data_IF_223589828768
#
_entry.id   IF_223589828768
#
_cell.length_a   1.000
_cell.length_b   1.000
_cell.length_c   1.000
_cell.angle_alpha   90.00
_cell.angle_beta   90.00
_cell.angle_gamma   90.00
#
_symmetry.space_group_name_H-M   'P 1'
#
loop_
_entity.id
_entity.type
_entity.pdbx_description
1 polymer ?
#
# COMPACT_ATOMS: atom_id res chain seq x y z
N UNK A 1 -4.65 7.18 -23.02
CA UNK A 1 -4.90 8.68 -22.12
C UNK A 1 -3.47 9.31 -21.05
N UNK A 2 -3.67 10.61 -20.97
CA UNK A 2 -2.79 10.53 -19.85
C UNK A 2 -2.89 12.03 -19.42
N UNK A 3 -2.44 12.53 -18.11
CA UNK A 3 -3.30 13.62 -16.83
C UNK A 3 -1.65 14.04 -16.45
N UNK A 4 -1.67 15.05 -16.99
CA UNK A 4 -0.05 15.54 -16.24
C UNK A 4 -0.03 17.02 -15.90
N UNK A 5 0.18 16.86 -14.31
CA UNK A 5 0.58 18.36 -13.31
C UNK A 5 1.87 18.22 -12.99
N UNK A 6 2.28 19.92 -12.17
CA UNK A 6 3.16 19.63 -11.63
C UNK A 6 3.69 18.85 -10.26
N UNK A 7 2.56 17.67 -9.57
CA UNK A 7 3.11 17.17 -8.67
C UNK A 7 2.91 15.50 -9.02
N UNK A 8 2.11 15.38 -10.06
CA UNK A 8 1.70 13.87 -10.60
C UNK A 8 1.80 13.84 -12.34
N UNK A 9 1.89 12.33 -12.37
CA UNK A 9 0.98 12.12 -13.51
C UNK A 9 0.77 10.45 -14.01
N UNK A 10 -0.23 10.67 -14.16
CA UNK A 10 -1.25 9.31 -14.34
C UNK A 10 -1.38 9.15 -16.01
N UNK A 11 -1.25 7.66 -16.21
CA UNK A 11 -1.08 7.21 -17.81
C UNK A 11 -2.30 6.09 -17.61
N UNK A 12 -3.19 6.15 -18.39
CA UNK A 12 -4.37 4.67 -18.80
C UNK A 12 -3.99 4.79 -20.10
N UNK A 13 -3.35 2.86 -19.67
CA UNK A 13 -2.31 2.09 -20.39
C UNK A 13 -2.02 1.14 -19.81
N UNK A 14 -1.32 0.59 -20.34
CA UNK A 14 -0.59 -0.88 -19.73
C UNK A 14 0.68 -0.22 -19.72
N UNK A 15 0.76 -0.71 -18.04
CA UNK A 15 2.56 -0.35 -17.85
C UNK A 15 3.31 -1.07 -18.26
N UNK A 16 3.20 -2.13 -19.08
CA UNK A 16 4.45 -2.63 -20.21
C UNK A 16 4.95 -1.77 -20.94
N UNK A 17 3.85 -1.00 -21.59
CA UNK A 17 4.15 0.15 -22.49
C UNK A 17 4.69 1.50 -21.64
N UNK A 18 4.09 1.51 -20.49
CA UNK A 18 4.54 3.36 -19.83
C UNK A 18 5.68 2.99 -18.99
N UNK A 19 6.14 1.82 -18.41
CA UNK A 19 6.91 2.09 -17.52
C UNK A 19 8.53 2.05 -18.83
N UNK A 20 8.81 1.47 -19.49
CA UNK A 20 10.13 1.98 -20.33
C UNK A 20 10.40 3.05 -20.63
N UNK A 21 9.40 3.89 -21.11
CA UNK A 21 9.30 5.50 -20.94
C UNK A 21 10.16 6.60 -19.80
N UNK A 22 9.94 5.44 -18.48
CA UNK A 22 10.09 6.24 -17.32
C UNK A 22 11.47 5.89 -17.21
N UNK A 23 12.94 7.32 -17.16
CA UNK A 23 14.34 7.07 -17.03
C UNK A 23 14.62 6.24 -16.17
N UNK A 24 16.00 5.62 -16.01
CA UNK A 24 16.60 5.05 -14.86
C UNK A 24 16.90 5.54 -13.87
N UNK A 25 16.54 5.02 -12.65
CA UNK A 25 17.12 5.57 -11.45
C UNK A 25 16.09 6.84 -11.37
N UNK A 26 15.27 7.08 -11.37
CA UNK A 26 14.13 8.45 -11.14
C UNK A 26 13.51 7.89 -10.11
N UNK A 27 12.80 6.61 -9.55
CA UNK A 27 11.91 6.46 -8.61
C UNK A 27 12.16 6.34 -7.28
N UNK A 28 12.10 7.45 -6.35
CA UNK A 28 12.88 7.23 -4.50
C UNK A 28 11.49 6.22 -4.33
N UNK A 29 10.27 5.77 -4.06
CA UNK A 29 9.41 5.19 -3.65
C UNK A 29 8.54 4.32 -4.62
N UNK A 30 8.26 3.15 -4.62
CA UNK A 30 7.07 2.49 -5.56
C UNK A 30 6.21 1.86 -4.36
N UNK A 31 4.76 1.84 -4.33
CA UNK A 31 4.15 0.88 -3.40
C UNK A 31 3.08 0.78 -4.42
N UNK A 32 2.66 -0.54 -4.54
CA UNK A 32 1.56 -1.28 -5.50
C UNK A 32 0.81 -2.73 -5.10
N UNK A 33 -0.52 -2.57 -5.24
CA UNK A 33 -0.92 -4.24 -5.35
C UNK A 33 -0.91 -4.83 -6.67
N UNK A 34 -0.52 -5.84 -6.81
CA UNK A 34 -0.36 -6.63 -7.54
C UNK A 34 -1.42 -7.35 -8.44
N UNK A 35 -2.32 -6.99 -9.30
CA UNK A 35 -3.13 -8.09 -9.34
C UNK A 35 -3.28 -9.38 -9.17
N UNK A 36 -4.24 -9.50 -8.13
CA UNK A 36 -4.33 -11.10 -7.58
C UNK A 36 -4.66 -11.95 -8.80
N UNK A 37 -3.87 -13.16 -9.66
CA UNK A 37 -3.56 -13.89 -10.92
C UNK A 37 -5.28 -14.91 -10.08
N UNK A 38 -5.89 -15.08 -11.51
CA UNK A 38 -6.98 -16.22 -10.95
C UNK A 38 -8.35 -15.55 -10.23
N UNK A 39 -8.00 -14.81 -9.06
CA UNK A 39 -8.86 -14.17 -7.81
C UNK A 39 -10.00 -13.45 -8.40
N UNK A 40 -9.64 -12.11 -9.05
CA UNK A 40 -10.53 -11.32 -9.77
C UNK A 40 -9.55 -11.14 -11.00
N UNK A 41 -11.38 -10.81 -11.76
CA UNK A 41 -11.11 -10.27 -13.25
C UNK A 41 -11.38 -9.03 -13.18
N UNK A 42 -10.13 -8.03 -13.44
CA UNK A 42 -10.10 -6.29 -13.33
C UNK A 42 -10.68 -5.82 -14.83
N UNK A 43 -10.77 -6.96 -16.12
CA UNK A 43 -10.81 -5.98 -17.12
C UNK A 43 -11.07 -7.12 -18.01
N UNK A 44 -11.62 -7.10 -19.34
CA UNK A 44 -11.77 -8.26 -20.33
C UNK A 44 -10.11 -7.96 -21.19
N UNK A 45 -9.85 -6.96 -20.84
CA UNK A 45 -8.38 -6.75 -21.86
C UNK A 45 -7.55 -8.00 -21.75
N UNK A 46 -6.85 -8.55 -23.07
CA UNK A 46 -6.01 -9.93 -22.92
C UNK A 46 -4.20 -8.80 -22.51
N UNK A 47 -4.41 -7.72 -21.92
CA UNK A 47 -3.11 -7.07 -20.99
C UNK A 47 -3.33 -7.16 -19.71
N UNK A 48 -4.15 -7.72 -19.20
CA UNK A 48 -4.74 -7.89 -17.73
C UNK A 48 -3.99 -8.52 -17.38
N UNK A 49 -3.11 -8.89 -16.17
CA UNK A 49 -2.16 -9.53 -15.78
C UNK A 49 -3.34 -10.33 -15.16
N UNK A 50 -4.34 -10.49 -14.74
CA UNK A 50 -5.56 -11.35 -13.64
C UNK A 50 -6.07 -12.27 -15.05
N UNK A 51 -5.73 -11.82 -16.24
CA UNK A 51 -6.36 -13.03 -17.34
C UNK A 51 -5.49 -13.98 -18.17
N UNK A 52 -4.44 -13.80 -17.18
CA UNK A 52 -3.38 -14.95 -16.70
C UNK A 52 -4.01 -16.50 -17.02
N UNK A 53 -3.84 -17.20 -17.88
CA UNK A 53 -4.46 -18.42 -18.00
C UNK A 53 -3.64 -19.61 -16.87
N UNK A 54 -2.34 -19.50 -16.12
CA UNK A 54 -1.85 -19.77 -15.81
C UNK A 54 -1.30 -18.82 -14.91
N UNK A 55 -0.61 -19.54 -13.30
CA UNK A 55 0.33 -19.02 -12.53
C UNK A 55 1.52 -19.06 -13.38
N UNK A 56 2.43 -20.15 -14.09
CA UNK A 56 3.23 -19.63 -15.02
C UNK A 56 3.34 -19.07 -15.70
N UNK A 57 2.11 -18.49 -16.77
CA UNK A 57 2.28 -17.09 -17.57
C UNK A 57 1.82 -16.23 -16.58
N UNK A 58 1.32 -15.80 -15.84
CA UNK A 58 0.84 -15.03 -14.38
C UNK A 58 2.79 -14.49 -14.00
N UNK A 59 3.65 -14.97 -14.05
CA UNK A 59 4.52 -14.83 -12.73
C UNK A 59 5.58 -14.81 -14.11
N UNK A 60 5.39 -15.15 -15.45
CA UNK A 60 6.34 -14.45 -16.58
C UNK A 60 5.92 -13.14 -16.71
N UNK A 61 5.05 -12.90 -16.72
CA UNK A 61 4.86 -11.68 -17.45
C UNK A 61 5.12 -10.73 -16.35
N UNK A 62 4.94 -10.94 -15.10
CA UNK A 62 4.88 -10.15 -13.56
C UNK A 62 6.94 -10.04 -13.50
N UNK A 63 7.47 -11.02 -13.96
CA UNK A 63 8.99 -10.94 -13.86
C UNK A 63 9.12 -9.70 -14.99
N UNK A 64 8.60 -9.52 -15.57
CA UNK A 64 9.07 -8.23 -16.94
C UNK A 64 8.99 -6.72 -16.21
N UNK A 65 7.97 -6.79 -14.89
CA UNK A 65 7.57 -5.67 -14.96
C UNK A 65 8.72 -5.67 -12.92
N UNK A 66 9.03 -6.52 -12.29
CA UNK A 66 9.51 -6.28 -11.77
C UNK A 66 11.11 -5.97 -12.50
N UNK A 67 11.49 -6.49 -13.27
CA UNK A 67 12.85 -5.95 -14.11
C UNK A 67 13.00 -4.34 -14.42
N UNK A 68 11.51 -4.03 -15.32
CA UNK A 68 11.48 -2.07 -14.93
C UNK A 68 11.62 -2.05 -13.96
N UNK A 69 10.64 -2.41 -12.61
CA UNK A 69 10.83 -1.49 -11.54
C UNK A 69 12.61 -1.49 -10.71
N UNK A 70 13.10 -2.78 -11.04
CA UNK A 70 14.52 -2.39 -10.43
C UNK A 70 15.14 -1.67 -11.42
N UNK A 71 14.87 -1.25 -12.82
CA UNK A 71 15.78 -0.62 -13.69
C UNK A 71 15.48 0.98 -13.14
N UNK A 72 14.11 1.26 -12.89
CA UNK A 72 13.32 2.93 -12.42
C UNK A 72 13.69 2.99 -11.04
N UNK A 73 13.96 2.10 -10.11
CA UNK A 73 14.14 2.30 -8.93
C UNK A 73 15.45 2.99 -8.44
N UNK A 74 15.77 4.07 -7.25
CA UNK A 74 16.91 4.27 -7.32
C UNK A 74 17.55 3.46 -5.94
N UNK A 75 19.54 3.10 -6.47
CA UNK A 75 20.11 2.02 -5.41
C UNK A 75 19.65 3.04 -4.22
N UNK A 76 19.31 1.85 -3.48
CA UNK A 76 18.87 1.87 -1.85
C UNK A 76 17.24 2.36 -1.43
N UNK A 77 17.01 2.57 -2.33
CA UNK A 77 15.26 2.87 -2.19
C UNK A 77 14.67 1.75 -2.01
N UNK A 78 13.07 2.03 -1.91
CA UNK A 78 12.21 1.20 -1.30
C UNK A 78 11.15 0.39 -1.95
N UNK A 79 10.94 -0.82 -2.36
CA UNK A 79 9.51 -0.91 -2.88
C UNK A 79 8.77 -1.62 -1.56
N UNK A 80 7.41 -1.45 -1.79
CA UNK A 80 6.76 -1.39 -1.10
C UNK A 80 5.39 -2.33 -1.86
N UNK A 81 5.69 -3.73 -1.14
CA UNK A 81 4.30 -4.77 -2.23
C UNK A 81 3.49 -4.96 -1.51
N UNK A 82 2.15 -4.88 -1.64
CA UNK A 82 0.73 -5.43 -0.66
C UNK A 82 0.08 -6.56 -1.55
N UNK A 83 0.40 -7.49 -0.66
CA UNK A 83 -0.18 -9.24 -1.36
C UNK A 83 -0.92 -9.80 0.11
N UNK A 84 -1.63 -10.73 -0.54
CA UNK A 84 -2.02 -11.80 0.63
C UNK A 84 -1.87 -13.40 -0.14
N UNK A 85 -1.58 -13.95 0.15
CA UNK A 85 -1.98 -15.93 -0.04
C UNK A 85 -3.20 -16.03 -0.88
N UNK A 86 -3.19 -16.88 -1.71
CA UNK A 86 -4.27 -16.56 -2.90
C UNK A 86 -4.79 -18.24 -2.77
N UNK A 87 -6.08 -18.17 -2.43
CA UNK A 87 -6.94 -19.38 -2.13
C UNK A 87 -7.05 -19.86 -3.49
N UNK A 88 -6.52 -21.30 -3.86
CA UNK A 88 -6.40 -21.68 -5.51
C UNK A 88 -7.90 -22.52 -5.39
N UNK A 89 -8.79 -22.80 -4.31
CA UNK A 89 -9.62 -23.85 -4.58
C UNK A 89 -10.57 -23.56 -2.80
N UNK A 90 -11.69 -23.32 -3.62
CA UNK A 90 -12.48 -22.98 -2.03
C UNK A 90 -12.84 -24.58 -1.05
N UNK A 91 -12.68 -25.51 -1.66
CA UNK A 91 -13.25 -26.89 -1.30
C UNK A 91 -12.40 -27.35 -0.08
N UNK A 92 -10.90 -27.38 -1.38
CA UNK A 92 -9.88 -28.30 -0.36
C UNK A 92 -8.67 -27.11 0.17
N UNK A 93 -9.16 -25.95 0.76
CA UNK A 93 -8.54 -25.13 1.63
C UNK A 93 -6.99 -24.72 1.47
N UNK A 94 -6.82 -24.70 -0.13
CA UNK A 94 -5.20 -24.55 -0.60
C UNK A 94 -4.89 -23.45 -0.55
N UNK A 95 -4.04 -23.24 -0.09
CA UNK A 95 -3.41 -21.72 -0.42
C UNK A 95 -2.17 -21.64 -1.76
N UNK A 96 -2.11 -20.38 -2.42
CA UNK A 96 -0.63 -20.41 -3.20
C UNK A 96 0.01 -19.36 -2.42
N UNK A 97 1.32 -19.89 -1.68
CA UNK A 97 2.38 -18.81 -0.99
C UNK A 97 2.40 -17.85 -1.93
N UNK A 98 1.50 -16.76 -2.24
CA UNK A 98 2.05 -16.07 -3.66
C UNK A 98 3.17 -15.09 -3.06
N UNK A 99 2.88 -14.38 -1.57
CA UNK A 99 4.07 -13.88 -1.20
C UNK A 99 5.53 -14.19 -1.18
N UNK A 100 5.71 -15.88 -1.04
CA UNK A 100 7.00 -16.24 -1.43
C UNK A 100 7.72 -16.25 -3.02
N UNK A 101 6.84 -16.01 -3.68
CA UNK A 101 7.24 -15.73 -5.81
C UNK A 101 7.45 -14.19 -5.84
N UNK A 102 6.55 -13.50 -5.32
CA UNK A 102 7.43 -12.22 -5.14
C UNK A 102 8.29 -11.67 -4.57
N UNK A 103 8.83 -12.86 -3.72
CA UNK A 103 10.38 -12.34 -2.67
C UNK A 103 11.15 -12.68 -3.79
N UNK A 104 10.90 -14.33 -4.37
CA UNK A 104 12.10 -14.55 -5.08
C UNK A 104 12.24 -13.80 -6.77
N UNK A 105 10.92 -13.03 -7.03
CA UNK A 105 11.08 -12.27 -8.34
C UNK A 105 11.82 -11.02 -7.96
N UNK A 106 11.80 -10.65 -6.62
CA UNK A 106 12.55 -9.11 -6.42
C UNK A 106 13.69 -9.92 -6.12
N UNK A 107 14.08 -10.58 -5.47
CA UNK A 107 15.79 -11.20 -5.13
C UNK A 107 16.68 -11.18 -6.31
N UNK A 108 16.18 -11.73 -7.34
CA UNK A 108 16.72 -12.29 -8.80
C UNK A 108 16.97 -11.25 -9.33
N UNK A 109 16.37 -9.55 -9.37
CA UNK A 109 16.56 -8.43 -9.89
C UNK A 109 16.88 -7.81 -9.23
N UNK A 110 18.06 -8.23 -7.75
CA UNK A 110 18.90 -7.53 -6.92
C UNK A 110 18.39 -6.28 -5.87
N UNK A 111 16.82 -6.75 -5.65
CA UNK A 111 16.19 -6.52 -4.28
C UNK A 111 16.90 -7.05 -3.36
N UNK A 112 16.81 -6.63 -1.99
CA UNK A 112 17.08 -7.31 -0.72
C UNK A 112 15.47 -7.18 -0.39
N UNK A 113 15.47 -8.44 0.27
CA UNK A 113 13.67 -8.43 1.17
C UNK A 113 14.56 -8.26 2.54
N UNK A 114 13.72 -7.06 2.99
CA UNK A 114 14.16 -6.57 4.51
C UNK A 114 12.86 -6.68 5.29
N UNK A 115 11.72 -7.07 4.88
CA UNK A 115 10.88 -7.62 6.21
C UNK A 115 9.22 -7.23 6.02
N UNK A 116 8.44 -8.49 6.45
CA UNK A 116 7.27 -8.47 6.13
C UNK A 116 6.00 -7.90 7.13
N UNK A 117 5.30 -6.98 6.76
CA UNK A 117 4.50 -6.28 7.86
C UNK A 117 3.21 -7.12 7.54
N UNK A 118 2.15 -7.38 8.58
CA UNK A 118 1.35 -8.24 8.36
C UNK A 118 0.09 -7.37 9.01
N UNK A 119 -0.59 -7.17 8.15
CA UNK A 119 -2.25 -5.62 7.83
C UNK A 119 -3.46 -7.36 8.69
N UNK A 120 -3.58 -6.84 10.03
CA UNK A 120 -4.92 -7.77 10.77
C UNK A 120 -5.99 -7.12 9.72
N UNK A 121 -6.72 -8.04 9.72
CA UNK A 121 -8.28 -8.14 9.31
C UNK A 121 -9.28 -8.79 10.36
N UNK A 122 -10.34 -8.10 10.52
CA UNK A 122 -11.18 -8.65 11.18
C UNK A 122 -12.03 -10.13 10.70
N UNK A 123 -12.09 -11.44 11.56
CA UNK A 123 -12.62 -12.82 10.85
C UNK A 123 -13.77 -12.86 10.24
N UNK A 124 -14.55 -11.68 11.29
CA UNK A 124 -15.89 -12.15 10.24
C UNK A 124 -16.42 -11.35 9.04
N UNK A 125 -15.22 -9.78 9.10
CA UNK A 125 -15.86 -9.24 8.21
C UNK A 125 -14.97 -10.20 6.79
N UNK A 126 -13.90 -10.80 6.88
CA UNK A 126 -12.90 -11.44 5.84
C UNK A 126 -14.10 -12.77 5.52
N UNK A 127 -14.77 -13.11 6.40
CA UNK A 127 -15.85 -14.49 6.07
C UNK A 127 -17.14 -13.85 5.06
N UNK A 128 -17.67 -12.50 5.37
CA UNK A 128 -18.76 -12.07 4.94
C UNK A 128 -18.09 -11.62 3.47
N UNK A 129 -17.00 -11.31 3.27
CA UNK A 129 -16.39 -10.86 1.98
C UNK A 129 -16.46 -11.99 1.22
N UNK A 130 -15.72 -12.56 1.64
CA UNK A 130 -15.02 -14.33 0.82
C UNK A 130 -16.07 -14.93 0.96
N UNK A 131 -16.88 -15.19 1.64
CA UNK A 131 -17.82 -16.07 2.12
C UNK A 131 -17.26 -17.74 1.91
N UNK A 132 -15.64 -17.76 2.63
CA UNK A 132 -14.98 -18.62 2.69
C UNK A 132 -15.58 -19.59 4.47
N UNK A 133 -15.96 -20.99 3.80
CA UNK A 133 -17.14 -22.12 5.13
C UNK A 133 -15.60 -22.04 5.88
N UNK A 134 -14.21 -22.08 5.55
CA UNK A 134 -13.40 -22.63 6.91
C UNK A 134 -13.41 -21.60 8.11
N UNK A 135 -14.11 -20.25 8.12
CA UNK A 135 -13.94 -20.11 9.25
C UNK A 135 -15.29 -19.83 9.92
N UNK A 136 -16.41 -20.86 9.69
CA UNK A 136 -17.36 -21.06 10.17
C UNK A 136 -17.33 -21.59 11.82
N UNK A 137 -18.24 -21.04 12.89
CA UNK A 137 -17.91 -21.71 13.91
C UNK A 137 -18.26 -23.01 13.96
N UNK A 138 -19.08 -23.55 13.46
CA UNK A 138 -20.37 -24.69 12.99
C UNK A 138 -18.95 -25.54 12.45
N UNK A 139 -17.42 -25.36 12.15
CA UNK A 139 -16.72 -26.03 11.59
C UNK A 139 -15.30 -26.55 12.59
N UNK A 140 -15.62 -25.93 13.73
CA UNK A 140 -14.91 -25.75 15.41
C UNK A 140 -15.38 -27.08 15.56
N UNK A 141 -16.80 -27.09 15.84
CA UNK A 141 -17.73 -27.94 16.62
C UNK A 141 -18.19 -29.35 15.66
N UNK A 142 -17.82 -29.32 14.30
CA UNK A 142 -17.79 -30.63 13.83
C UNK A 142 -16.53 -31.16 13.46
N UNK A 143 -15.77 -30.42 13.02
CA UNK A 143 -14.36 -31.09 12.75
C UNK A 143 -13.28 -29.62 12.48
N UNK A 144 -12.31 -29.42 13.61
CA UNK A 144 -11.70 -28.29 13.72
C UNK A 144 -10.49 -28.17 12.87
N UNK A 145 -9.85 -29.79 12.47
CA UNK A 145 -8.97 -29.39 11.36
C UNK A 145 -9.88 -28.93 10.14
N UNK A 146 -10.73 -28.83 9.90
CA UNK A 146 -11.25 -28.12 8.55
C UNK A 146 -11.17 -26.31 8.90
N UNK A 147 -10.87 -26.15 9.61
CA UNK A 147 -10.78 -24.71 10.03
C UNK A 147 -9.30 -24.15 9.52
N UNK A 148 -10.01 -22.99 8.68
CA UNK A 148 -8.73 -21.95 8.57
C UNK A 148 -8.47 -20.48 9.49
N UNK A 149 -7.57 -19.87 9.53
CA UNK A 149 -7.34 -18.76 9.87
C UNK A 149 -8.06 -17.66 8.68
N UNK A 150 -8.55 -16.60 9.27
CA UNK A 150 -8.22 -15.23 8.02
C UNK A 150 -7.38 -14.99 7.36
N UNK A 151 -7.13 -14.88 6.27
CA UNK A 151 -6.03 -14.83 5.00
C UNK A 151 -5.77 -13.16 5.44
N UNK A 152 -4.76 -13.02 6.27
CA UNK A 152 -4.16 -11.30 6.26
C UNK A 152 -3.78 -10.89 5.14
N UNK A 153 -3.67 -9.29 5.09
CA UNK A 153 -2.70 -9.04 3.70
C UNK A 153 -1.14 -8.54 4.22
N UNK A 154 -0.27 -8.73 3.57
CA UNK A 154 1.04 -8.45 3.64
C UNK A 154 1.94 -7.12 3.06
N UNK A 155 2.35 -6.63 3.22
CA UNK A 155 3.41 -5.50 3.14
C UNK A 155 5.08 -5.97 3.23
N UNK A 156 5.45 -6.64 1.57
CA UNK A 156 6.62 -7.25 1.33
C UNK A 156 7.42 -5.61 1.03
N UNK A 157 8.45 -5.86 1.90
CA UNK A 157 9.33 -4.57 1.73
C UNK A 157 10.81 -4.93 0.87
N UNK A 158 11.05 -4.70 0.14
CA UNK A 158 12.08 -4.72 -0.44
C UNK A 158 13.27 -3.48 -0.64
N UNK A 159 14.63 -3.82 -0.50
CA UNK A 159 15.62 -2.44 -0.85
C UNK A 159 16.20 -2.75 -2.08
N UNK A 160 16.50 -1.76 -2.76
CA UNK A 160 17.42 -1.79 -4.41
C UNK A 160 18.50 -2.30 -3.72
N UNK A 161 19.45 -2.77 -4.03
CA UNK A 161 20.85 -2.82 -3.99
C UNK A 161 21.49 -1.21 -4.54
N UNK A 162 22.64 -1.21 -3.47
CA UNK A 162 23.14 -0.33 -3.69
C UNK A 162 23.02 0.40 -2.66
N UNK A 163 24.27 1.92 -2.57
CA UNK A 163 24.32 3.22 -2.07
C UNK A 163 23.30 4.00 -1.74
N UNK A 164 22.12 4.38 -1.01
CA UNK A 164 21.50 5.42 -1.05
C UNK A 164 22.20 6.84 -1.12
N UNK A 165 22.09 7.57 -2.04
CA UNK A 165 22.77 8.81 -2.16
C UNK A 165 22.01 9.93 -1.28
N UNK A 166 20.92 10.00 -1.47
CA UNK A 166 19.68 11.16 -0.82
C UNK A 166 18.97 10.12 0.66
N UNK A 167 19.60 9.80 1.74
CA UNK A 167 19.11 9.67 2.79
C UNK A 167 17.63 10.13 2.99
N UNK A 168 16.55 9.36 3.68
CA UNK A 168 15.32 9.16 3.90
C UNK A 168 15.56 10.31 5.15
N UNK A 169 15.31 11.22 5.71
CA UNK A 169 15.40 11.61 7.10
C UNK A 169 14.01 12.36 7.76
N UNK A 170 13.84 12.19 9.00
CA UNK A 170 12.62 12.69 9.92
C UNK A 170 13.46 13.89 10.99
N UNK A 171 14.19 14.55 10.55
CA UNK A 171 14.65 15.33 11.19
C UNK A 171 13.92 15.67 12.43
N UNK A 172 12.75 16.04 12.03
CA UNK A 172 11.90 16.05 13.63
C UNK A 172 11.01 15.08 14.05
N UNK A 173 11.49 14.34 13.31
CA UNK A 173 10.62 13.12 14.02
C UNK A 173 9.36 13.08 13.20
N UNK A 174 8.52 11.79 13.62
CA UNK A 174 6.89 11.94 13.03
C UNK A 174 6.38 12.82 13.95
N UNK A 175 5.62 13.32 13.23
CA UNK A 175 4.87 14.50 13.89
C UNK A 175 3.02 14.26 13.49
N UNK A 176 2.89 13.22 12.78
CA UNK A 176 1.50 12.63 11.99
C UNK A 176 1.24 10.89 12.23
N UNK A 177 0.19 10.78 12.96
CA UNK A 177 -0.17 9.02 13.10
C UNK A 177 -1.17 8.80 12.35
N UNK A 178 -0.98 8.18 11.55
CA UNK A 178 -1.99 7.41 10.67
C UNK A 178 -2.46 5.84 10.81
N UNK A 179 -3.40 5.64 11.07
CA UNK A 179 -4.22 4.63 12.02
C UNK A 179 -5.25 5.38 12.77
N UNK A 180 -5.80 4.10 13.25
CA UNK A 180 -7.01 4.03 14.12
C UNK A 180 -7.25 4.34 15.19
N UNK A 181 -7.57 4.92 16.48
CA UNK A 181 -7.17 5.77 17.28
C UNK A 181 -7.07 4.64 18.74
N UNK A 182 -6.70 3.18 18.81
CA UNK A 182 -6.67 2.34 19.81
C UNK A 182 -4.90 2.57 20.16
N UNK A 183 -3.89 3.68 19.83
CA UNK A 183 -3.21 4.14 20.13
C UNK A 183 -2.73 5.14 21.22
N UNK A 184 -4.16 5.71 21.53
CA UNK A 184 -4.18 7.22 22.49
C UNK A 184 -4.21 6.28 23.87
N UNK A 185 -5.45 5.70 23.86
CA UNK A 185 -5.25 4.87 25.00
C UNK A 185 -3.92 4.39 25.80
N UNK A 186 -3.39 3.80 24.83
CA UNK A 186 -2.34 3.23 25.19
C UNK A 186 -1.13 4.05 25.50
N UNK A 187 -0.82 4.98 24.92
CA UNK A 187 -0.34 6.41 25.39
C UNK A 187 -0.22 6.38 26.58
N UNK A 188 -1.47 7.00 26.90
CA UNK A 188 -2.10 7.69 28.15
C UNK A 188 -1.86 7.37 29.15
N UNK A 189 -2.01 5.36 29.64
CA UNK A 189 -1.77 5.00 30.37
C UNK A 189 -0.14 4.59 30.24
N UNK A 190 0.71 4.28 28.87
CA UNK A 190 2.16 3.88 29.25
C UNK A 190 2.91 5.41 29.89
N UNK A 191 2.34 6.93 29.42
CA UNK A 191 3.11 7.78 29.37
C UNK A 191 2.72 8.89 29.60
N UNK A 192 1.34 8.61 30.19
CA UNK A 192 0.42 10.15 30.75
C UNK A 192 -0.55 10.56 29.56
N UNK A 193 -1.72 11.38 30.05
CA UNK A 193 -1.82 12.07 28.94
C UNK A 193 -1.62 12.72 27.96
N UNK A 194 -2.41 12.50 26.63
CA UNK A 194 -1.79 12.93 25.30
C UNK A 194 -1.39 14.75 25.44
N UNK A 195 -2.24 15.10 25.84
CA UNK A 195 -1.95 16.93 25.93
C UNK A 195 -0.94 16.96 26.65
N UNK A 196 -0.48 16.47 27.44
CA UNK A 196 1.16 16.43 28.23
C UNK A 196 1.62 16.31 27.08
N UNK A 197 1.94 15.22 26.46
CA UNK A 197 3.05 14.97 25.30
C UNK A 197 3.26 16.05 24.32
N UNK A 198 1.83 16.75 23.94
CA UNK A 198 1.67 17.40 22.68
C UNK A 198 2.38 18.70 23.57
N UNK A 199 2.16 19.23 24.62
CA UNK A 199 3.04 20.24 25.43
C UNK A 199 4.50 20.20 24.78
N UNK A 200 4.72 19.07 25.65
CA UNK A 200 6.42 18.71 25.29
C UNK A 200 6.66 18.78 24.00
N UNK A 201 6.11 18.16 23.23
CA UNK A 201 6.44 18.36 21.91
C UNK A 201 6.91 19.33 21.44
N UNK A 202 6.01 20.33 21.86
CA UNK A 202 5.99 21.74 20.77
C UNK A 202 7.49 22.43 21.79
N UNK A 203 7.94 22.16 22.82
CA UNK A 203 9.05 22.78 23.10
C UNK A 203 10.33 21.64 22.99
N UNK A 204 10.18 20.73 22.45
CA UNK A 204 11.37 19.54 21.86
C UNK A 204 11.75 20.23 20.31
N UNK A 205 13.15 21.29 20.05
CA UNK A 205 13.93 21.15 19.11
C UNK A 205 14.18 19.65 18.91
N UNK A 206 15.02 19.47 19.53
CA UNK A 206 16.13 17.81 19.80
C UNK A 206 14.80 16.87 19.07
N UNK A 207 14.96 16.16 17.66
CA UNK A 207 13.95 15.11 17.57
C UNK A 207 14.32 13.73 18.43
N UNK A 208 15.36 13.63 18.65
CA UNK A 208 15.67 12.23 19.95
C UNK A 208 14.90 11.94 21.12
N UNK A 209 14.64 13.64 21.42
CA UNK A 209 13.70 13.90 22.61
C UNK A 209 12.41 13.66 22.53
N UNK A 210 11.90 13.93 21.37
CA UNK A 210 10.24 13.51 20.70
C UNK A 210 9.77 12.20 20.80
N UNK A 211 8.97 12.16 22.17
CA UNK A 211 8.47 10.94 22.80
C UNK A 211 7.04 10.82 21.58
N UNK A 212 6.70 12.02 21.00
CA UNK A 212 5.66 11.07 20.13
C UNK A 212 6.32 10.69 18.64
N UNK A 213 6.79 11.05 18.46
CA UNK A 213 7.97 10.31 16.89
C UNK A 213 8.33 8.97 17.83
N UNK A 214 8.86 8.45 18.87
CA UNK A 214 8.98 7.36 19.43
C UNK A 214 7.66 6.62 19.32
N UNK A 215 6.78 7.26 19.97
CA UNK A 215 5.37 6.39 20.02
C UNK A 215 5.28 5.98 18.89
N UNK A 216 4.86 6.86 17.93
CA UNK A 216 4.47 7.00 16.36
C UNK A 216 5.33 5.36 15.72
N UNK A 217 6.47 5.62 16.19
CA UNK A 217 7.54 4.90 15.33
C UNK A 217 7.72 3.05 15.88
N UNK A 218 6.55 3.23 17.20
CA UNK A 218 6.95 1.90 17.83
C UNK A 218 6.00 1.11 17.11
N UNK A 219 4.39 1.64 16.71
CA UNK A 219 3.83 1.22 16.36
C UNK A 219 4.27 1.11 14.79
N UNK A 220 4.84 2.23 14.28
CA UNK A 220 5.25 1.69 12.54
C UNK A 220 6.12 0.26 12.47
N UNK A 221 7.10 0.40 14.19
CA UNK A 221 7.96 -0.66 13.66
C UNK A 221 7.13 -2.57 13.62
N UNK A 222 6.28 -2.36 14.33
CA UNK A 222 5.42 -3.99 14.97
C UNK A 222 5.11 -4.43 13.63
N UNK A 223 5.50 -5.89 13.77
CA UNK A 223 5.45 -6.34 12.45
C UNK A 223 3.96 -6.68 12.34
N UNK A 224 3.24 -6.44 13.27
CA UNK A 224 1.50 -6.18 12.87
C UNK A 224 0.84 -5.32 12.95
N UNK A 225 0.34 -4.82 11.98
CA UNK A 225 -0.40 -3.63 11.88
C UNK A 225 -2.12 -3.69 12.09
N UNK A 226 -2.62 -3.72 13.35
CA UNK A 226 -3.77 -3.90 13.69
C UNK A 226 -4.78 -2.52 14.03
N UNK A 227 -4.29 -1.75 13.06
CA UNK A 227 -4.91 -0.01 13.52
C UNK A 227 -4.72 0.24 12.25
N UNK A 228 -4.97 -0.26 11.16
CA UNK A 228 -5.71 0.21 10.08
C UNK A 228 -6.81 -0.19 9.93
N UNK A 229 -7.69 1.47 9.33
CA UNK A 229 -9.26 1.46 8.97
C UNK A 229 -9.32 0.91 7.48
N UNK A 230 -10.17 -0.13 7.83
CA UNK A 230 -9.81 -0.66 6.27
C UNK A 230 -11.43 0.08 5.72
N UNK A 231 -12.09 0.93 6.14
CA UNK A 231 -12.63 1.93 5.74
C UNK A 231 -12.19 3.25 5.08
N UNK A 232 -10.67 3.43 5.40
CA UNK A 232 -10.34 4.61 4.52
C UNK A 232 -9.45 4.24 3.35
N UNK A 233 -10.50 4.37 2.32
CA UNK A 233 -10.40 4.24 1.38
C UNK A 233 -10.75 5.65 0.25
N UNK A 234 -10.34 6.14 -0.91
CA UNK A 234 -10.82 6.62 -1.80
C UNK A 234 -12.33 6.03 -2.64
N UNK A 235 -13.09 7.21 -3.04
CA UNK A 235 -14.70 6.40 -3.62
C UNK A 235 -13.88 5.31 -5.17
N UNK A 236 -14.91 4.27 -5.06
CA UNK A 236 -14.51 3.41 -5.81
C UNK A 236 -15.92 3.09 -7.13
N UNK A 237 -16.80 3.49 -5.92
CA UNK A 237 -18.00 2.57 -6.30
C UNK A 237 -18.70 2.71 -7.74
N UNK A 238 -18.38 4.02 -8.05
CA UNK A 238 -19.13 5.01 -9.35
C UNK A 238 -18.00 4.19 -10.35
N UNK A 239 -16.98 3.78 -10.41
CA UNK A 239 -16.05 3.05 -11.32
C UNK A 239 -16.23 1.89 -11.97
N UNK A 240 -16.86 0.73 -10.73
CA UNK A 240 -17.46 -0.62 -11.06
C UNK A 240 -18.30 -0.70 -12.13
N UNK A 241 -18.18 -1.60 -13.31
CA UNK A 241 -18.93 -2.16 -14.33
C UNK A 241 -19.37 -3.37 -13.68
N UNK A 242 -21.00 -3.58 -14.49
CA UNK A 242 -21.54 -4.46 -14.33
C UNK A 242 -20.84 -6.34 -14.12
N UNK A 243 -19.89 -6.41 -14.71
CA UNK A 243 -18.95 -7.06 -14.93
C UNK A 243 -17.83 -7.28 -13.81
N UNK A 244 -17.78 -6.46 -13.29
CA UNK A 244 -16.74 -6.27 -12.16
C UNK A 244 -16.55 -6.87 -10.77
N UNK A 245 -15.18 -7.94 -10.45
CA UNK A 245 -15.39 -8.32 -9.04
C UNK A 245 -15.88 -7.09 -8.48
N UNK A 246 -17.35 -7.87 -7.36
CA UNK A 246 -17.96 -7.17 -6.15
C UNK A 246 -16.82 -6.91 -5.26
N UNK A 247 -15.56 -7.53 -5.05
CA UNK A 247 -14.69 -7.58 -4.02
C UNK A 247 -13.35 -6.81 -3.83
N UNK A 248 -13.42 -6.25 -4.87
CA UNK A 248 -11.90 -5.20 -5.66
C UNK A 248 -12.14 -3.86 -4.56
N UNK A 249 -11.37 -3.92 -3.81
CA UNK A 249 -11.16 -2.57 -2.95
C UNK A 249 -9.79 -1.79 -3.20
N UNK A 250 -9.96 -0.37 -2.80
CA UNK A 250 -8.36 0.49 -3.03
C UNK A 250 -7.67 -0.07 -1.54
N UNK A 251 -6.69 -0.01 -1.99
CA UNK A 251 -6.02 -0.07 -0.89
C UNK A 251 -5.71 0.62 0.33
N UNK A 252 -6.13 1.08 1.70
CA UNK A 252 -6.40 1.86 2.78
C UNK A 252 -5.11 2.84 2.35
N UNK A 253 -5.71 4.11 2.77
CA UNK A 253 -4.92 5.48 2.84
C UNK A 253 -4.08 5.54 3.89
N UNK A 254 -4.57 4.61 4.98
CA UNK A 254 -3.49 4.69 6.38
C UNK A 254 -1.94 3.79 5.88
N UNK A 255 -2.02 2.93 5.19
CA UNK A 255 -0.99 1.92 4.58
C UNK A 255 -0.18 2.31 3.78
N UNK A 256 -0.61 3.74 2.82
CA UNK A 256 -0.12 4.16 1.70
C UNK A 256 0.69 5.30 2.59
N UNK A 257 0.17 6.21 3.49
CA UNK A 257 0.39 7.28 4.26
C UNK A 257 1.64 6.63 4.95
N UNK A 258 1.42 5.69 6.23
CA UNK A 258 2.90 5.15 6.59
C UNK A 258 4.03 4.73 5.72
N UNK A 259 3.45 3.98 4.44
CA UNK A 259 4.90 3.85 3.41
C UNK A 259 5.72 4.68 2.86
N UNK A 260 4.20 5.89 2.69
CA UNK A 260 4.99 7.56 2.16
C UNK A 260 6.03 7.69 3.53
N UNK A 261 5.43 8.06 4.30
CA UNK A 261 6.19 9.04 5.41
C UNK A 261 7.53 8.31 5.72
N UNK A 262 7.45 6.79 5.94
CA UNK A 262 8.48 6.01 6.54
C UNK A 262 10.07 5.58 5.80
N UNK A 263 9.42 6.11 3.95
CA UNK A 263 10.30 5.78 2.51
C UNK A 263 10.61 6.75 1.91
N UNK A 264 10.07 7.94 2.48
CA UNK A 264 10.68 9.04 1.08
C UNK A 264 10.48 10.71 1.84
N UNK A 265 11.45 11.31 1.64
CA UNK A 265 11.51 12.85 1.34
C UNK A 265 10.13 13.51 0.70
N UNK A 266 10.11 14.33 1.15
CA UNK A 266 9.15 15.63 0.08
C UNK A 266 9.64 16.14 -0.79
N UNK A 267 8.87 16.05 -1.76
CA UNK A 267 9.35 16.21 -3.28
C UNK A 267 9.70 15.04 -4.08
N UNK A 268 10.25 13.90 -3.64
CA UNK A 268 10.70 13.12 -4.50
C UNK A 268 9.27 11.96 -4.66
N UNK A 269 9.75 11.42 -5.67
CA UNK A 269 8.90 10.96 -6.60
C UNK A 269 8.39 8.69 -6.24
N UNK A 270 7.38 8.78 -5.89
CA UNK A 270 6.34 7.76 -5.63
C UNK A 270 5.86 7.32 -6.92
N UNK A 271 6.12 5.69 -7.42
CA UNK A 271 5.32 5.36 -8.66
C UNK A 271 4.84 4.01 -8.22
N UNK A 272 3.49 4.05 -8.68
CA UNK A 272 2.58 3.14 -8.66
C UNK A 272 2.11 2.45 -10.44
N UNK A 273 2.34 1.00 -11.03
CA UNK A 273 2.58 0.49 -12.32
C UNK A 273 0.67 0.05 -11.84
N UNK A 274 -0.07 0.02 -11.06
CA UNK A 274 -0.86 -0.44 -10.93
C UNK A 274 -1.65 0.68 -9.46
N UNK A 275 -2.34 1.66 -10.82
CA UNK A 275 -2.97 2.64 -9.76
C UNK A 275 -4.72 2.67 -9.04
N UNK A 276 -5.14 1.87 -10.08
CA UNK A 276 -6.67 1.42 -9.50
C UNK A 276 -7.30 3.38 -9.79
N UNK A 277 -7.86 3.16 -8.75
CA UNK A 277 -8.47 4.77 -8.22
C UNK A 277 -7.50 5.45 -7.50
N UNK A 278 -6.58 5.38 -7.60
CA UNK A 278 -5.55 6.39 -7.55
C UNK A 278 -5.11 6.72 -6.00
N UNK A 279 -4.89 5.63 -5.20
CA UNK A 279 -5.03 5.71 -3.93
C UNK A 279 -3.17 5.79 -3.62
N UNK A 280 -2.65 4.89 -4.43
CA UNK A 280 -1.23 5.16 -4.37
C UNK A 280 -0.79 6.53 -4.98
N UNK A 281 -1.60 7.42 -5.67
CA UNK A 281 -0.85 8.83 -6.44
C UNK A 281 -1.34 9.60 -5.71
N UNK A 282 -2.81 9.27 -4.77
CA UNK A 282 -3.14 10.35 -3.81
C UNK A 282 -2.63 10.90 -2.63
N UNK A 283 -2.02 9.44 -2.15
CA UNK A 283 -1.42 9.31 -0.65
C UNK A 283 -0.25 10.34 -1.00
N UNK A 284 0.84 10.39 -1.93
CA UNK A 284 1.71 10.76 -1.75
C UNK A 284 2.23 12.56 -2.09
N UNK A 285 1.06 12.61 -3.14
CA UNK A 285 0.53 13.84 -3.86
C UNK A 285 0.60 14.73 -2.10
N UNK A 286 -0.76 14.14 -1.17
CA UNK A 286 -1.73 14.70 0.09
C UNK A 286 -0.10 15.52 0.41
N UNK A 287 0.97 14.37 0.65
CA UNK A 287 1.88 14.25 1.64
C UNK A 287 3.65 14.97 0.91
N UNK A 288 2.84 16.25 0.14
CA UNK A 288 3.99 16.45 -0.53
C UNK A 288 5.62 15.83 -1.50
N UNK A 289 4.72 14.61 -1.89
CA UNK A 289 5.37 14.08 -2.93
C UNK A 289 4.97 14.34 -4.48
N UNK A 290 5.59 13.54 -4.98
CA UNK A 290 5.79 13.64 -6.52
C UNK A 290 5.28 12.28 -6.71
N UNK A 291 4.00 12.22 -7.62
CA UNK A 291 3.41 10.79 -7.81
C UNK A 291 3.59 10.58 -9.42
N UNK A 292 3.67 8.68 -9.48
CA UNK A 292 3.60 8.56 -10.97
C UNK A 292 2.27 7.43 -10.89
N UNK A 293 1.26 7.31 -11.37
CA UNK A 293 0.28 6.29 -11.80
C UNK A 293 0.49 5.48 -13.27
N UNK A 294 -0.15 4.26 -12.92
CA UNK A 294 -0.09 3.89 -14.36
C UNK A 294 -1.55 2.56 -13.95
N UNK A 295 -2.78 3.41 -14.81
CA UNK A 295 -4.15 2.44 -14.41
C UNK A 295 -4.40 2.17 -16.54
N UNK A 296 -4.73 0.11 -16.36
CA UNK A 296 -4.91 0.20 -17.77
C UNK A 296 -7.08 0.32 -17.70
N UNK A 297 -7.45 -0.42 -16.80
CA UNK A 297 -8.56 0.23 -16.98
C UNK A 297 -9.00 2.14 -17.14
N UNK A 298 -9.93 2.17 -18.23
CA UNK A 298 -10.58 3.28 -18.08
C UNK A 298 -11.59 4.13 -17.05
N UNK A 299 -12.53 3.01 -16.71
CA UNK A 299 -13.54 3.78 -15.47
C UNK A 299 -12.35 4.10 -13.95
N UNK A 300 -11.74 3.15 -13.78
CA UNK A 300 -10.71 3.67 -12.82
C UNK A 300 -9.86 4.78 -12.83
N UNK A 301 -9.34 4.64 -13.85
CA UNK A 301 -8.34 6.03 -14.49
C UNK A 301 -9.05 7.40 -14.07
N UNK A 302 -10.38 7.35 -14.77
CA UNK A 302 -11.25 8.39 -14.77
C UNK A 302 -11.82 8.59 -13.55
N UNK A 303 -11.58 7.45 -12.81
CA UNK A 303 -12.00 7.75 -10.99
C UNK A 303 -11.31 8.40 -10.30
N UNK A 304 -10.03 7.76 -10.56
CA UNK A 304 -8.55 8.47 -10.17
C UNK A 304 -8.42 9.80 -10.49
N UNK A 305 -8.79 10.46 -11.38
CA UNK A 305 -8.63 12.01 -11.84
C UNK A 305 -9.42 12.47 -10.98
N UNK A 306 -11.13 12.00 -10.80
CA UNK A 306 -12.30 12.54 -9.90
C UNK A 306 -11.29 12.79 -8.26
N UNK A 307 -10.88 11.69 -8.05
CA UNK A 307 -10.03 11.36 -6.95
C UNK A 307 -9.21 12.63 -6.32
N UNK A 308 -7.91 12.31 -7.40
CA UNK A 308 -6.91 13.73 -7.30
C UNK A 308 -6.95 15.09 -7.07
N UNK A 309 -7.83 15.10 -7.77
CA UNK A 309 -8.38 16.92 -7.50
C UNK A 309 -8.64 17.00 -5.75
N UNK A 310 -9.06 16.44 -4.97
CA UNK A 310 -9.10 16.57 -3.65
C UNK A 310 -7.54 15.95 -2.77
N UNK A 311 -6.48 16.37 -3.76
CA UNK A 311 -5.31 15.53 -2.91
C UNK A 311 -4.39 16.62 -1.94
N UNK A 312 -4.49 17.90 -2.82
CA UNK A 312 -3.80 18.89 -2.34
C UNK A 312 -4.27 19.24 -0.95
N UNK A 313 -5.56 19.30 -0.95
CA UNK A 313 -6.61 19.59 -0.17
C UNK A 313 -6.74 18.88 1.40
N UNK A 314 -6.60 17.51 1.06
CA UNK A 314 -6.59 16.62 2.45
C UNK A 314 -6.65 17.03 3.69
N UNK A 315 -5.19 17.64 3.90
CA UNK A 315 -4.91 18.45 5.09
C UNK A 315 -4.64 19.81 5.43
N UNK A 316 -4.96 20.65 4.12
CA UNK A 316 -5.07 22.22 4.49
C UNK A 316 -5.83 22.22 5.09
N UNK A 317 -7.15 22.01 6.28
CA UNK A 317 -7.93 22.43 7.41
C UNK A 317 -6.84 22.42 8.42
N UNK A 318 -5.88 20.99 8.45
CA UNK A 318 -5.15 20.97 9.92
C UNK A 318 -3.64 22.19 9.92
N UNK A 319 -3.17 22.56 8.37
CA UNK A 319 -1.98 23.29 8.32
C UNK A 319 -2.88 24.67 8.62
N UNK A 320 -4.33 24.95 8.50
CA UNK A 320 -4.30 26.30 8.72
C UNK A 320 -4.94 26.26 10.54
N UNK A 321 -5.16 25.57 11.17
CA UNK A 321 -5.36 25.09 12.82
C UNK A 321 -3.80 25.39 13.26
N UNK A 322 -2.93 24.74 13.02
CA UNK A 322 -1.62 25.03 12.87
C UNK A 322 -0.73 26.06 12.78
N UNK A 323 -1.03 26.94 12.23
CA UNK A 323 -0.92 28.36 11.77
C UNK A 323 -1.40 29.44 12.15
N UNK A 324 -2.61 29.10 12.98
CA UNK A 324 -3.16 29.96 14.22
C UNK A 324 -3.10 29.84 15.53
N UNK A 325 -1.80 29.10 16.15
CA UNK A 325 -1.76 28.64 17.09
C UNK A 325 0.20 29.03 17.51
#
# INVERSE_FOLDING_TARGET
DQLVKDNYAIYNGDCMDVMPTIPDSSVDLVIYSPPFAGLYNYSSSEKDFSNCESKEQFLTQYEFLIKEMARVTKAGRINAVHCQDILTHTTNHNLWDFPHEIIELHKKYGFTYNNRITIWKEPLEVRMRTMVQSLMHKNIVEDATMCMTAVPDYLLIFRKGGENKVKVTHETGFTQYFGTTPMLPAMEEKYGKFEHLKIKYKDWEDSKTNKLSHIIWQRYASSVWDDIDGKNVLPFRDSKEEDDEKHVHPLQLDVIDRLVELYSNKGEVCLTPFMGVGSEVFSPVSLERKAIGIELKDSYFKQAIANLKEANNRFAVEKKQLSLI
#
